data_IF_386725648697
#
_entry.id   IF_386725648697
#
_cell.length_a   1.000
_cell.length_b   1.000
_cell.length_c   1.000
_cell.angle_alpha   90.00
_cell.angle_beta   90.00
_cell.angle_gamma   90.00
#
_symmetry.space_group_name_H-M   'P 1'
#
loop_
_entity.id
_entity.type
_entity.pdbx_description
1 polymer ?
#
# COMPACT_ATOMS: atom_id res chain seq x y z
N UNK A 1 26.70 25.08 -4.69
CA UNK A 1 25.79 24.65 -4.67
C UNK A 1 24.93 24.48 -3.95
N UNK A 2 24.38 25.16 -3.54
CA UNK A 2 22.88 24.92 -1.95
C UNK A 2 21.56 24.76 -2.71
N UNK A 3 21.44 24.87 -3.86
CA UNK A 3 20.06 24.63 -4.75
C UNK A 3 19.76 23.42 -4.84
N UNK A 4 20.84 22.74 -4.83
CA UNK A 4 20.41 21.18 -4.78
C UNK A 4 20.86 20.29 -4.02
N UNK A 5 20.79 20.41 -2.63
CA UNK A 5 20.96 20.09 -1.25
C UNK A 5 19.52 20.38 -1.21
N UNK A 6 18.96 21.46 -1.24
CA UNK A 6 17.32 21.76 -0.75
C UNK A 6 16.34 20.95 -1.41
N UNK A 7 16.60 21.20 -2.83
CA UNK A 7 16.08 19.60 -3.58
C UNK A 7 15.75 18.66 -3.48
N UNK A 8 17.50 18.30 -2.89
CA UNK A 8 17.42 16.63 -2.82
C UNK A 8 16.79 16.34 -1.19
N UNK A 9 17.01 17.45 -0.25
CA UNK A 9 16.29 17.44 1.31
C UNK A 9 14.84 17.21 1.31
N UNK A 10 14.18 18.28 0.16
CA UNK A 10 13.01 18.26 0.08
C UNK A 10 12.38 17.11 -0.79
N UNK A 11 12.74 16.63 -1.79
CA UNK A 11 12.90 14.74 -1.99
C UNK A 11 12.26 13.97 -1.05
N UNK A 12 13.72 13.80 -0.11
CA UNK A 12 13.70 12.97 0.70
C UNK A 12 12.60 12.77 1.64
N UNK A 13 11.92 14.13 2.16
CA UNK A 13 11.32 14.71 2.82
C UNK A 13 9.43 13.84 2.33
N UNK A 14 9.38 14.87 1.22
CA UNK A 14 8.09 14.14 0.34
C UNK A 14 8.04 12.35 0.39
N UNK A 15 9.22 11.70 -0.01
CA UNK A 15 9.26 10.36 -0.06
C UNK A 15 9.28 9.60 0.94
N UNK A 16 9.33 10.32 2.08
CA UNK A 16 9.86 9.64 2.99
C UNK A 16 8.32 9.13 3.78
N UNK A 17 7.34 10.64 3.79
CA UNK A 17 5.88 10.35 4.13
C UNK A 17 5.12 9.92 3.22
N UNK A 18 4.92 9.53 1.99
CA UNK A 18 4.12 9.01 1.00
C UNK A 18 4.49 7.88 0.61
N UNK A 19 5.46 7.64 -0.36
CA UNK A 19 6.01 6.49 -0.42
C UNK A 19 6.42 5.44 -0.13
N UNK A 20 7.35 5.40 1.16
CA UNK A 20 7.32 4.24 1.44
C UNK A 20 6.72 4.04 2.88
N UNK A 21 5.91 4.48 3.56
CA UNK A 21 4.72 3.97 4.61
C UNK A 21 3.83 3.78 3.68
N UNK A 22 3.01 4.04 3.01
CA UNK A 22 1.89 3.75 1.59
C UNK A 22 1.88 2.30 1.34
N UNK A 23 2.34 1.50 1.14
CA UNK A 23 2.23 0.41 0.91
C UNK A 23 2.57 -0.56 2.86
N UNK A 24 3.07 0.25 3.18
CA UNK A 24 3.05 -0.27 4.82
C UNK A 24 2.08 -0.11 5.41
N UNK A 25 1.28 0.92 5.67
CA UNK A 25 -0.11 1.05 5.91
C UNK A 25 -1.30 0.65 5.07
N UNK A 26 -1.13 0.31 4.05
CA UNK A 26 -1.89 -0.28 3.17
C UNK A 26 -2.16 -1.61 3.42
N UNK A 27 -0.75 -2.68 4.15
CA UNK A 27 -0.81 -3.76 4.32
C UNK A 27 -1.18 -3.77 5.43
N UNK A 28 -1.28 -2.87 6.57
CA UNK A 28 -2.08 -2.85 7.76
C UNK A 28 -4.05 -2.30 7.60
N UNK A 29 -4.28 -2.10 6.55
CA UNK A 29 -5.94 -1.81 6.69
C UNK A 29 -6.63 -2.88 6.20
N UNK A 30 -5.76 -3.73 4.81
CA UNK A 30 -6.63 -4.24 4.55
C UNK A 30 -7.30 -5.61 4.66
N UNK A 31 -6.19 -5.97 6.11
CA UNK A 31 -6.20 -7.50 6.62
C UNK A 31 -7.37 -7.37 7.97
N UNK A 32 -8.09 -8.19 7.87
CA UNK A 32 -9.09 -7.79 9.07
C UNK A 32 -8.37 -8.23 10.69
N UNK A 33 -8.73 -8.13 11.37
CA UNK A 33 -8.12 -8.10 12.92
C UNK A 33 -7.99 -9.29 13.67
N UNK A 34 -8.65 -10.39 13.01
CA UNK A 34 -8.37 -11.91 13.14
C UNK A 34 -7.28 -12.56 12.60
N UNK A 35 -6.79 -12.18 11.33
CA UNK A 35 -5.88 -12.57 10.08
C UNK A 35 -5.03 -11.59 9.70
N UNK A 36 -5.21 -10.58 10.49
CA UNK A 36 -3.86 -9.17 10.55
C UNK A 36 -1.78 -9.80 10.78
N UNK A 37 -2.40 -11.13 11.56
CA UNK A 37 -0.82 -11.19 12.29
C UNK A 37 -0.16 -12.25 11.38
N UNK A 38 -0.97 -13.37 10.14
CA UNK A 38 -0.26 -14.11 9.79
C UNK A 38 -0.27 -13.15 7.89
N UNK A 39 -1.53 -12.51 7.53
CA UNK A 39 -1.73 -11.84 6.17
C UNK A 39 -0.34 -11.00 6.69
N UNK A 40 -0.01 -10.27 7.34
CA UNK A 40 1.15 -9.61 7.49
C UNK A 40 2.40 -9.90 7.08
N UNK A 41 2.56 -10.99 7.86
CA UNK A 41 3.88 -12.02 7.11
C UNK A 41 4.13 -12.70 6.74
N UNK A 42 3.18 -13.30 5.86
CA UNK A 42 3.03 -13.46 4.26
C UNK A 42 3.86 -12.22 3.69
N UNK A 43 3.13 -11.24 3.77
CA UNK A 43 3.04 -10.22 3.04
C UNK A 43 4.18 -9.75 3.25
N UNK A 44 5.13 -9.57 3.90
CA UNK A 44 6.41 -8.66 4.34
C UNK A 44 7.39 -10.41 4.18
N UNK A 45 7.31 -11.19 3.98
CA UNK A 45 7.97 -12.49 3.58
C UNK A 45 8.24 -12.52 2.43
N UNK A 46 7.14 -12.12 1.34
CA UNK A 46 7.22 -12.25 -0.06
C UNK A 46 7.85 -11.07 -0.64
N UNK A 47 7.91 -9.68 0.22
CA UNK A 47 8.48 -8.37 -0.04
C UNK A 47 10.02 -8.56 0.10
N UNK A 48 10.64 -9.00 1.25
CA UNK A 48 12.21 -9.84 1.54
C UNK A 48 12.40 -10.48 0.56
N UNK A 49 11.27 -11.34 0.09
CA UNK A 49 12.10 -12.25 -0.88
C UNK A 49 12.33 -11.34 -2.59
N UNK A 50 11.41 -11.02 -2.60
CA UNK A 50 11.67 -10.35 -4.12
C UNK A 50 12.85 -8.98 -4.03
N UNK A 51 13.14 -8.16 -2.71
CA UNK A 51 13.99 -7.69 -2.71
C UNK A 51 15.19 -8.51 -2.40
N UNK A 52 15.56 -9.39 -1.97
CA UNK A 52 16.63 -10.86 -2.02
C UNK A 52 16.82 -11.10 -3.40
N UNK A 53 15.68 -11.18 -4.54
CA UNK A 53 16.05 -11.69 -5.68
C UNK A 53 16.42 -10.20 -6.83
N UNK A 54 16.05 -8.97 -6.28
CA UNK A 54 16.35 -7.79 -7.24
C UNK A 54 18.35 -7.91 -6.49
N UNK A 55 18.49 -7.81 -5.16
CA UNK A 55 19.46 -7.39 -5.00
C UNK A 55 20.94 -8.68 -5.69
N UNK A 56 20.06 -9.53 -5.95
CA UNK A 56 20.94 -10.48 -6.36
C UNK A 56 21.08 -10.63 -8.02
N UNK A 57 19.96 -10.33 -8.37
CA UNK A 57 19.92 -10.19 -9.67
C UNK A 57 21.04 -8.66 -10.04
N UNK A 58 20.60 -7.91 -9.28
CA UNK A 58 21.31 -6.42 -9.63
C UNK A 58 22.70 -6.58 -10.02
N UNK A 59 23.82 -7.24 -9.66
CA UNK A 59 25.30 -7.08 -10.07
C UNK A 59 25.13 -7.84 -11.60
N UNK A 60 24.65 -9.23 -11.83
CA UNK A 60 24.16 -9.79 -12.88
C UNK A 60 23.63 -9.03 -14.18
N UNK A 61 22.29 -8.01 -13.77
CA UNK A 61 21.96 -7.60 -15.18
C UNK A 61 23.06 -6.23 -15.39
N UNK A 62 23.64 -5.61 -14.71
CA UNK A 62 24.77 -4.77 -14.80
C UNK A 62 25.83 -5.24 -15.65
N UNK A 63 26.38 -6.25 -15.18
CA UNK A 63 27.27 -7.05 -16.19
C UNK A 63 26.76 -8.00 -17.27
N UNK A 64 25.42 -8.00 -17.61
CA UNK A 64 24.54 -8.74 -18.87
C UNK A 64 24.69 -7.43 -19.87
N UNK A 65 23.76 -6.26 -19.20
CA UNK A 65 23.34 -5.34 -20.25
C UNK A 65 23.60 -3.84 -20.10
N UNK A 66 24.93 -3.98 -19.52
CA UNK A 66 25.55 -2.31 -18.93
C UNK A 66 24.59 -1.25 -18.16
N UNK A 67 24.88 -0.18 -17.78
CA UNK A 67 23.85 1.09 -17.14
C UNK A 67 22.73 1.13 -17.54
N UNK A 68 22.84 0.94 -18.87
CA UNK A 68 21.61 1.78 -19.81
C UNK A 68 20.71 0.56 -19.98
N UNK A 69 20.74 -0.25 -19.92
CA UNK A 69 19.90 -1.41 -19.99
C UNK A 69 19.22 -1.60 -19.03
N UNK A 70 19.61 -1.77 -17.97
CA UNK A 70 19.48 -1.88 -16.62
C UNK A 70 18.52 -0.97 -16.13
N UNK A 71 19.10 0.28 -16.35
CA UNK A 71 17.74 1.35 -16.05
C UNK A 71 16.41 0.83 -17.18
N UNK A 72 16.46 1.20 -17.84
CA UNK A 72 15.35 0.37 -18.79
C UNK A 72 14.59 -0.81 -18.25
N UNK A 73 15.39 -1.84 -17.78
CA UNK A 73 14.60 -2.99 -17.61
C UNK A 73 14.33 -2.47 -16.05
N UNK A 74 14.76 -1.83 -15.11
CA UNK A 74 13.92 -1.33 -13.96
C UNK A 74 12.73 -0.34 -13.84
N UNK A 75 12.82 0.45 -14.79
CA UNK A 75 11.97 1.28 -15.24
C UNK A 75 10.55 0.64 -15.77
N UNK A 76 10.50 -0.26 -16.86
CA UNK A 76 9.71 -0.91 -17.26
C UNK A 76 9.08 -2.04 -16.11
N UNK A 77 9.81 -2.09 -15.12
CA UNK A 77 9.29 -3.25 -13.41
C UNK A 77 8.20 -2.03 -13.24
N UNK A 78 9.43 -0.58 -12.78
CA UNK A 78 8.60 -0.09 -11.72
C UNK A 78 6.90 0.05 -12.51
N UNK A 79 6.98 0.85 -14.08
CA UNK A 79 5.81 1.34 -14.03
C UNK A 79 4.46 0.04 -14.43
N UNK A 80 5.14 -1.36 -14.66
CA UNK A 80 4.16 -2.05 -14.41
C UNK A 80 3.91 -1.83 -13.06
N UNK A 81 4.81 -2.20 -12.09
CA UNK A 81 4.10 -2.21 -10.43
C UNK A 81 3.22 -1.00 -10.16
N UNK A 82 3.60 0.33 -10.89
CA UNK A 82 2.78 1.03 -10.57
C UNK A 82 1.45 0.92 -11.21
N UNK A 83 1.14 0.69 -12.29
CA UNK A 83 -0.04 0.34 -13.26
C UNK A 83 -0.68 -0.55 -12.37
N UNK A 84 -0.10 -1.79 -12.29
CA UNK A 84 -0.48 -2.50 -10.84
C UNK A 84 -1.15 -1.84 -10.01
N UNK A 85 -0.58 -1.42 -9.15
CA UNK A 85 -1.14 -0.46 -7.68
C UNK A 85 -2.20 0.45 -8.36
N UNK A 86 -2.07 1.21 -9.35
CA UNK A 86 -3.21 1.57 -9.73
C UNK A 86 -4.44 1.51 -10.03
N UNK A 87 -4.23 -0.32 -10.33
CA UNK A 87 -5.82 -1.22 -10.79
C UNK A 87 -5.92 -2.07 -9.76
N UNK A 88 -5.10 -2.07 -8.81
CA UNK A 88 -5.38 -2.91 -7.30
C UNK A 88 -5.58 -2.39 -6.23
N UNK A 89 -5.34 -0.83 -6.78
CA UNK A 89 -5.47 -0.09 -5.24
C UNK A 89 -7.44 0.60 -5.95
N UNK A 90 -8.28 0.35 -5.68
CA UNK A 90 -9.66 0.86 -5.68
C UNK A 90 -9.18 2.38 -4.61
N UNK A 91 -9.49 3.21 -4.75
CA UNK A 91 -9.54 4.70 -4.01
C UNK A 91 -9.91 3.58 -2.57
N UNK A 92 -9.09 3.81 -1.26
CA UNK A 92 -8.84 3.45 -0.28
C UNK A 92 -9.25 5.02 0.50
N UNK A 93 -9.43 6.22 -0.25
CA UNK A 93 -9.64 7.45 0.39
C UNK A 93 -11.02 7.10 0.07
N UNK A 94 -10.89 7.71 1.93
CA UNK A 94 -12.83 7.96 2.27
C UNK A 94 -13.68 6.33 2.46
N UNK A 95 -12.85 5.32 2.97
CA UNK A 95 -13.86 4.20 3.23
C UNK A 95 -13.37 3.64 4.82
N UNK A 96 -13.64 4.01 6.20
CA UNK A 96 -13.38 3.71 7.27
C UNK A 96 -13.26 2.07 7.73
N UNK A 97 -12.49 1.81 8.57
CA UNK A 97 -12.42 0.19 8.31
C UNK A 97 -13.01 -0.73 9.09
N UNK A 98 -14.31 -0.07 9.76
CA UNK A 98 -15.65 -0.33 9.86
C UNK A 98 -16.68 -1.10 8.47
N UNK A 99 -16.27 0.31 7.63
CA UNK A 99 -17.47 -0.40 6.34
C UNK A 99 -16.75 -1.09 5.81
N UNK A 100 -15.27 -1.25 5.56
CA UNK A 100 -15.00 -2.42 5.05
C UNK A 100 -14.71 -3.92 5.40
N UNK A 101 -15.15 -3.98 7.02
CA UNK A 101 -15.12 -4.86 7.79
C UNK A 101 -16.82 -5.02 7.64
N UNK A 102 -17.58 -4.39 7.43
CA UNK A 102 -19.04 -4.42 7.16
C UNK A 102 -19.64 -4.98 5.99
N UNK A 103 -18.74 -4.84 5.01
CA UNK A 103 -18.80 -5.35 3.13
C UNK A 103 -18.22 -6.34 3.50
N UNK A 104 -17.07 -7.04 3.95
CA UNK A 104 -16.57 -8.73 4.14
C UNK A 104 -17.70 -9.49 5.02
N UNK A 105 -18.19 -8.72 5.86
CA UNK A 105 -19.10 -9.74 6.63
C UNK A 105 -20.47 -9.70 6.14
N UNK A 106 -20.98 -8.85 5.46
CA UNK A 106 -21.98 -9.23 4.55
C UNK A 106 -21.81 -9.67 3.53
N UNK A 107 -21.31 -10.89 3.45
CA UNK A 107 -21.18 -11.48 2.55
C UNK A 107 -22.24 -10.69 0.74
N UNK A 108 -21.43 -10.48 -0.12
CA UNK A 108 -21.63 -10.19 -1.25
C UNK A 108 -23.53 -10.73 -1.97
N UNK A 109 -24.49 -10.27 -1.38
CA UNK A 109 -25.89 -10.51 -1.24
C UNK A 109 -26.78 -9.41 -0.66
N UNK A 110 -26.83 -8.84 -2.11
CA UNK A 110 -27.79 -7.98 -2.27
C UNK A 110 -28.85 -7.70 -1.07
N UNK A 111 -29.10 -6.38 -0.42
CA UNK A 111 -29.78 -5.75 -0.55
C UNK A 111 -29.56 -4.65 -0.04
N UNK A 112 -30.34 -3.50 -0.72
CA UNK A 112 -30.78 -2.17 -0.52
C UNK A 112 -31.92 -2.03 0.68
N UNK A 113 -31.76 -1.72 1.90
CA UNK A 113 -32.73 -1.42 2.55
C UNK A 113 -32.23 -0.23 4.25
N UNK A 114 -32.64 1.16 4.11
CA UNK A 114 -32.67 2.02 4.90
C UNK A 114 -32.97 1.58 5.90
N UNK A 115 -31.60 2.39 7.10
CA UNK A 115 -32.76 3.04 8.23
C UNK A 115 -31.94 4.44 8.60
N UNK A 116 -32.75 5.10 8.99
CA UNK A 116 -31.67 7.15 9.24
C UNK A 116 -31.70 7.03 10.89
N UNK A 117 -31.02 7.67 10.85
CA UNK A 117 -30.05 8.26 12.28
C UNK A 117 -30.97 8.70 13.31
N UNK A 118 -31.82 8.24 14.30
CA UNK A 118 -32.48 8.78 15.28
C UNK A 118 -32.24 8.00 16.38
N UNK A 119 -32.05 9.08 17.76
CA UNK A 119 -31.74 8.19 19.18
C UNK A 119 -30.37 7.19 19.33
N UNK A 120 -29.75 7.46 20.21
CA UNK A 120 -29.84 7.61 21.64
C UNK A 120 -28.64 8.75 22.26
N UNK A 121 -28.97 9.96 21.85
CA UNK A 121 -28.93 11.00 23.54
C UNK A 121 -29.57 10.64 24.44
N UNK A 122 -29.04 10.21 25.88
CA UNK A 122 -29.87 10.25 27.21
C UNK A 122 -30.24 8.38 27.80
N UNK A 123 -28.99 8.10 28.34
CA UNK A 123 -29.07 7.64 29.34
C UNK A 123 -27.69 6.99 30.11
N UNK A 124 -27.27 8.41 30.29
CA UNK A 124 -25.55 8.29 31.47
C UNK A 124 -26.02 9.44 32.31
N UNK A 125 -26.92 9.67 32.88
CA UNK A 125 -27.22 10.52 34.40
C UNK A 125 -28.56 9.95 35.06
N UNK A 126 -28.14 8.92 35.88
CA UNK A 126 -28.80 8.83 36.84
C UNK A 126 -27.71 7.58 38.11
#
# INVERSE_FOLDING_TARGET
>A
SWMSLIFLISYIIFVGIGLFPLPWCMSGEIFPVATRGIGSGLTSSFNFISFFVVIKTGPSLFAAFGTNGTFMIYGIISLLGTLVLYMILPETKNRTLQQIEEAFRSGWRTSESKTPVAGLTEQSKA
#
